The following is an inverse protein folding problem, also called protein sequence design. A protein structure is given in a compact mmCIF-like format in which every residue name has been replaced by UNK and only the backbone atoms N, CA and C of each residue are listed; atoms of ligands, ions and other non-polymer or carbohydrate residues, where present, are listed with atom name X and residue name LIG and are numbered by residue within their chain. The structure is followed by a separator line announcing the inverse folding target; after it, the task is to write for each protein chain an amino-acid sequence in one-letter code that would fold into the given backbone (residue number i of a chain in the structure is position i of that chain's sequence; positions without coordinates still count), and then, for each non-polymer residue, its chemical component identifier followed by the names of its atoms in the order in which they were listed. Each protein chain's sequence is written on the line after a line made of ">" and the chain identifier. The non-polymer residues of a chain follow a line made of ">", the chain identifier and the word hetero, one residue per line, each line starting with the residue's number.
data_IF_566802082876
#
_entry.id   IF_566802082876
#
_cell.length_a   1.000
_cell.length_b   1.000
_cell.length_c   1.000
_cell.angle_alpha   90.00
_cell.angle_beta   90.00
_cell.angle_gamma   90.00
#
_symmetry.space_group_name_H-M   'P 1'
#
loop_
_entity.id
_entity.type
_entity.pdbx_description
1 polymer ?
#
# COMPACT_ATOMS: atom_id res chain seq x y z
N UNK A 1 10.37 7.92 7.36
CA UNK A 1 10.33 7.70 5.89
C UNK A 1 9.02 6.85 5.07
N UNK A 2 7.96 7.23 4.18
CA UNK A 2 6.71 6.19 3.92
C UNK A 2 7.02 6.29 1.97
N UNK A 3 6.93 5.16 1.72
CA UNK A 3 7.11 5.01 0.30
C UNK A 3 6.34 4.41 -0.65
N UNK A 4 5.13 4.86 -1.67
CA UNK A 4 4.38 4.18 -2.03
C UNK A 4 4.90 3.96 -3.97
N UNK A 5 4.38 2.49 -4.09
CA UNK A 5 4.79 2.28 -5.19
C UNK A 5 3.44 1.60 -6.04
N UNK A 6 3.17 2.26 -7.37
CA UNK A 6 1.92 1.81 -7.57
C UNK A 6 2.68 1.16 -9.11
N UNK A 7 2.44 -0.49 -9.38
CA UNK A 7 4.02 -0.94 -10.64
C UNK A 7 5.11 -0.40 -10.23
N UNK A 8 5.37 0.39 -11.32
CA UNK A 8 6.75 0.87 -11.45
C UNK A 8 6.77 2.35 -11.36
N UNK A 9 5.84 3.30 -11.02
CA UNK A 9 5.44 4.63 -10.59
C UNK A 9 6.09 4.75 -8.89
N UNK A 10 6.99 5.25 -8.29
CA UNK A 10 7.22 5.70 -7.05
C UNK A 10 6.95 7.04 -6.57
N UNK A 11 6.49 7.12 -5.31
CA UNK A 11 6.16 8.39 -4.98
C UNK A 11 6.57 8.61 -3.02
N UNK A 12 6.94 9.15 -2.31
CA UNK A 12 7.03 9.57 -1.21
C UNK A 12 5.20 9.92 -0.85
N UNK A 13 4.46 9.29 0.41
CA UNK A 13 3.81 9.70 0.72
C UNK A 13 3.06 11.06 0.94
N UNK A 14 4.13 11.77 1.48
CA UNK A 14 4.12 13.56 1.46
C UNK A 14 3.61 14.04 0.07
N UNK A 15 4.25 13.66 -1.03
CA UNK A 15 3.79 14.14 -2.57
C UNK A 15 3.06 13.36 -3.30
N UNK A 16 2.02 12.37 -2.96
CA UNK A 16 1.20 12.23 -3.13
C UNK A 16 -0.02 12.77 -3.34
N UNK A 17 -0.83 12.62 -4.70
CA UNK A 17 -2.06 13.10 -4.69
C UNK A 17 -3.02 12.32 -5.05
N UNK A 18 -4.41 12.94 -4.66
CA UNK A 18 -5.32 11.47 -5.33
C UNK A 18 -5.30 11.05 -6.61
N UNK A 19 -5.36 12.03 -7.42
CA UNK A 19 -5.31 12.29 -9.14
C UNK A 19 -4.63 11.13 -9.62
N UNK A 20 -2.82 11.26 -8.86
CA UNK A 20 -1.66 10.49 -9.21
C UNK A 20 -2.34 8.98 -9.25
N UNK A 21 -2.67 8.79 -7.60
CA UNK A 21 -3.40 7.45 -7.29
C UNK A 21 -4.16 6.70 -8.33
N UNK A 22 -5.10 7.81 -8.83
CA UNK A 22 -6.39 7.39 -9.36
C UNK A 22 -5.83 6.92 -10.78
N UNK A 23 -4.98 7.76 -11.50
CA UNK A 23 -4.58 7.60 -13.09
C UNK A 23 -3.37 6.44 -12.98
N UNK A 24 -2.94 6.23 -11.90
CA UNK A 24 -2.03 4.87 -12.09
C UNK A 24 -2.94 3.78 -11.64
N UNK A 25 -3.88 3.85 -10.96
CA UNK A 25 -4.66 2.55 -10.70
C UNK A 25 -5.50 2.22 -12.33
N UNK A 26 -6.23 3.14 -12.51
CA UNK A 26 -7.24 3.37 -13.84
C UNK A 26 -6.57 2.77 -15.08
N UNK A 27 -5.35 3.71 -14.97
CA UNK A 27 -4.19 3.41 -16.61
C UNK A 27 -4.20 1.78 -16.82
N UNK A 28 -3.09 1.00 -15.73
CA UNK A 28 -3.03 -0.11 -15.33
C UNK A 28 -4.48 -0.78 -15.83
N UNK A 29 -5.28 -0.78 -15.18
CA UNK A 29 -6.30 -1.86 -15.14
C UNK A 29 -7.01 -1.39 -16.32
N UNK A 30 -7.31 -0.65 -17.37
CA UNK A 30 -7.60 -0.31 -18.98
C UNK A 30 -6.71 -0.96 -19.66
N UNK A 31 -5.33 -0.93 -19.61
CA UNK A 31 -3.93 -1.71 -19.64
C UNK A 31 -4.26 -3.59 -19.48
N UNK A 32 -5.44 -3.76 -18.76
CA UNK A 32 -5.54 -5.07 -18.65
C UNK A 32 -4.72 -5.93 -17.79
N UNK A 33 -4.01 -4.81 -16.88
CA UNK A 33 -2.76 -5.03 -16.15
C UNK A 33 -3.12 -5.47 -14.52
N UNK A 34 -2.93 -6.40 -13.81
CA UNK A 34 -3.14 -6.08 -12.09
C UNK A 34 -2.43 -5.46 -11.93
N UNK A 35 -2.76 -4.82 -11.06
CA UNK A 35 -2.36 -3.67 -10.32
C UNK A 35 -1.28 -4.21 -8.98
N UNK A 36 -0.46 -3.61 -9.02
CA UNK A 36 0.75 -3.90 -7.65
C UNK A 36 0.72 -2.77 -7.33
N UNK A 37 0.67 -2.75 -5.86
CA UNK A 37 0.56 -1.68 -4.62
C UNK A 37 1.54 -2.03 -3.88
N UNK A 38 2.61 -1.38 -3.94
CA UNK A 38 3.33 -1.66 -2.72
C UNK A 38 3.89 -0.48 -1.61
N UNK A 39 3.60 -0.21 0.10
CA UNK A 39 3.62 0.26 0.55
C UNK A 39 5.00 0.14 1.49
N UNK A 40 6.35 1.08 1.68
CA UNK A 40 6.90 0.87 2.39
C UNK A 40 7.01 1.93 3.50
N UNK A 41 6.87 1.26 4.89
CA UNK A 41 6.94 2.42 5.88
C UNK A 41 8.09 2.17 6.79
N UNK A 42 9.29 2.80 7.09
CA UNK A 42 10.35 2.92 7.44
C UNK A 42 10.46 4.42 8.65
N UNK A 43 9.86 3.84 9.38
CA UNK A 43 9.65 5.41 10.88
C UNK A 43 9.95 4.67 12.17
N UNK A 44 10.82 4.78 12.63
CA UNK A 44 10.80 4.78 14.55
C UNK A 44 11.39 3.59 14.16
N UNK A 45 10.51 2.96 15.04
CA UNK A 45 10.68 1.23 15.27
C UNK A 45 9.58 0.53 14.31
N UNK A 46 8.79 1.25 13.12
CA UNK A 46 8.33 0.27 12.12
C UNK A 46 9.13 0.22 10.89
N UNK A 47 9.15 -1.15 10.27
CA UNK A 47 9.76 -1.64 8.97
C UNK A 47 8.97 -2.47 8.62
N UNK A 48 8.13 -1.93 7.94
CA UNK A 48 7.19 -2.64 7.70
C UNK A 48 7.06 -2.70 5.85
N UNK A 49 6.33 -3.79 4.97
CA UNK A 49 6.46 -3.65 3.69
C UNK A 49 5.02 -4.42 3.47
N UNK A 50 3.83 -3.57 2.71
CA UNK A 50 2.68 -3.81 2.61
C UNK A 50 2.43 -4.16 0.99
N UNK A 51 2.18 -5.29 0.40
CA UNK A 51 1.44 -5.19 -0.41
C UNK A 51 0.62 -6.18 -1.38
N UNK A 52 -0.12 -5.63 -2.52
CA UNK A 52 -1.43 -6.64 -2.89
C UNK A 52 -1.00 -7.71 -4.03
N UNK A 53 -1.90 -8.05 -3.40
CA UNK A 53 -1.55 -9.96 -3.71
C UNK A 53 -0.83 -10.48 -4.95
N UNK A 54 -1.33 -9.30 -6.34
CA UNK A 54 -0.38 -8.99 -7.34
C UNK A 54 1.27 -9.03 -7.23
N UNK A 55 1.65 -8.95 -6.43
CA UNK A 55 2.65 -9.13 -6.04
C UNK A 55 3.80 -9.59 -4.57
N UNK A 56 3.28 -10.40 -4.19
CA UNK A 56 3.57 -11.29 -2.74
C UNK A 56 4.34 -12.70 -3.46
N UNK A 57 5.52 -12.37 -3.66
CA UNK A 57 6.89 -13.39 -3.72
C UNK A 57 6.64 -14.03 -2.28
N UNK A 58 6.53 -15.39 -2.16
CA UNK A 58 6.99 -16.35 -1.30
C UNK A 58 7.68 -15.63 0.31
N UNK A 59 6.05 -15.71 1.35
CA UNK A 59 6.66 -15.22 2.64
C UNK A 59 7.79 -15.79 3.44
N UNK A 60 8.44 -14.86 3.22
CA UNK A 60 9.99 -15.44 4.56
C UNK A 60 9.70 -15.38 5.78
N UNK A 61 10.38 -16.29 6.49
CA UNK A 61 10.42 -16.01 8.06
C UNK A 61 10.14 -14.96 8.74
N UNK A 62 9.23 -13.91 8.69
CA UNK A 62 8.95 -12.56 9.22
C UNK A 62 8.87 -12.94 10.72
N UNK A 63 9.68 -12.03 11.78
CA UNK A 63 9.52 -11.75 13.08
C UNK A 63 7.48 -11.30 13.52
N UNK A 64 7.18 -12.07 14.13
CA UNK A 64 6.07 -11.37 14.53
C UNK A 64 5.96 -9.98 14.78
N UNK A 65 4.76 -9.05 14.03
CA UNK A 65 5.03 -7.70 13.93
C UNK A 65 4.87 -7.28 15.08
N UNK A 66 5.11 -5.86 15.53
CA UNK A 66 5.23 -5.37 16.96
C UNK A 66 3.30 -4.17 17.20
N UNK A 67 2.89 -4.09 17.92
CA UNK A 67 1.73 -3.80 17.85
C UNK A 67 1.70 -2.22 16.65
N UNK A 68 2.21 -1.62 16.18
CA UNK A 68 2.07 -0.82 15.54
C UNK A 68 2.38 -1.18 14.23
N UNK A 69 2.94 -1.95 13.80
CA UNK A 69 2.94 -2.60 12.76
C UNK A 69 1.59 -3.36 12.49
N UNK A 70 1.02 -4.27 13.37
CA UNK A 70 -0.04 -4.54 13.45
C UNK A 70 -1.44 -4.04 13.44
N UNK A 71 -1.04 -3.13 13.92
CA UNK A 71 -2.34 -1.98 13.64
C UNK A 71 -2.14 -1.44 12.05
N UNK A 72 -1.05 -1.55 11.67
CA UNK A 72 -1.12 -1.42 10.04
C UNK A 72 -1.59 -2.10 9.07
N UNK A 73 -1.00 -3.76 9.41
CA UNK A 73 -1.98 -4.68 8.76
C UNK A 73 -3.35 -4.90 8.89
N UNK A 74 -3.67 -4.15 9.88
CA UNK A 74 -4.88 -4.33 10.19
C UNK A 74 -6.00 -3.55 9.62
N UNK A 75 -5.48 -2.03 9.07
CA UNK A 75 -6.01 -1.19 8.44
C UNK A 75 -6.23 -1.54 6.93
N UNK A 76 -5.08 -2.16 6.78
CA UNK A 76 -4.78 -2.84 4.66
C UNK A 76 -5.72 -3.73 5.14
N UNK A 77 -5.97 -4.67 5.72
CA UNK A 77 -6.77 -5.77 5.41
C UNK A 77 -8.65 -4.96 5.84
N UNK A 78 -8.57 -4.27 6.35
CA UNK A 78 -9.74 -3.48 7.03
C UNK A 78 -10.67 -2.99 4.98
N UNK A 79 -9.45 -2.06 4.92
CA UNK A 79 -9.90 -1.62 3.40
C UNK A 79 -9.84 -2.23 2.34
N UNK A 80 -9.77 -3.90 2.60
CA UNK A 80 -9.90 -4.99 1.57
C UNK A 80 -8.76 -4.45 0.50
N UNK A 81 -7.52 -4.08 0.71
CA UNK A 81 -6.20 -4.07 -0.12
C UNK A 81 -5.60 -5.42 -0.21
N UNK A 82 -5.77 -6.60 0.63
CA UNK A 82 -5.34 -8.20 0.55
C UNK A 82 -6.61 -8.66 -0.98
N UNK A 83 -6.83 -7.53 -2.00
CA UNK A 83 -7.72 -8.23 -2.78
C UNK A 83 -6.83 -7.77 -3.87
N UNK A 84 -6.78 -8.64 -5.07
CA UNK A 84 -6.67 -7.76 -6.30
C UNK A 84 -7.50 -6.98 -7.01
N UNK A 85 -8.85 -7.07 -6.71
CA UNK A 85 -9.87 -6.21 -6.86
C UNK A 85 -10.32 -5.20 -5.76
N UNK A 86 -9.16 -4.56 -5.52
CA UNK A 86 -9.40 -3.49 -4.35
C UNK A 86 -10.11 -2.44 -5.35
N UNK A 87 -11.13 -1.19 -4.39
CA UNK A 87 -11.01 -0.27 -4.88
C UNK A 87 -9.99 0.77 -4.80
N UNK A 88 -10.17 1.69 -5.81
CA UNK A 88 -9.10 3.33 -5.88
C UNK A 88 -9.64 4.02 -4.06
N UNK A 89 -10.82 3.95 -4.33
CA UNK A 89 -11.01 5.00 -2.86
C UNK A 89 -10.96 4.67 -1.97
N UNK A 90 -10.37 2.80 -1.73
CA UNK A 90 -9.73 2.45 -0.48
C UNK A 90 -8.60 2.91 -0.06
N UNK A 91 -7.94 2.48 -1.75
CA UNK A 91 -6.39 2.81 -1.48
C UNK A 91 -6.03 3.97 -1.03
N UNK A 92 -7.14 5.27 -1.40
CA UNK A 92 -6.93 6.35 -1.33
C UNK A 92 -7.25 6.70 0.23
N UNK A 93 -8.25 5.87 0.63
CA UNK A 93 -8.34 6.25 2.32
C UNK A 93 -7.88 5.66 3.39
N UNK A 94 -7.14 4.50 2.92
CA UNK A 94 -5.67 3.84 3.62
C UNK A 94 -5.12 5.08 3.62
N UNK A 95 -4.68 5.13 2.50
CA UNK A 95 -3.28 6.65 2.57
C UNK A 95 -3.11 7.72 3.26
N UNK A 96 -4.79 7.95 3.10
CA UNK A 96 -4.72 9.26 4.02
C UNK A 96 -4.52 8.76 5.47
N UNK A 97 -5.23 7.67 5.94
CA UNK A 97 -5.38 7.16 7.00
C UNK A 97 -3.59 6.95 7.55
N UNK A 98 -2.96 6.48 6.77
CA UNK A 98 -1.55 6.40 7.20
C UNK A 98 -1.16 7.49 7.42
N UNK A 99 -1.33 8.33 6.87
CA UNK A 99 -0.62 9.80 7.26
C UNK A 99 -1.02 10.74 8.06
N UNK A 100 -1.75 10.55 8.36
CA UNK A 100 -2.01 10.97 10.20
C UNK A 100 -1.61 9.97 11.24
N UNK A 101 -1.27 8.69 10.82
CA UNK A 101 -0.60 7.55 11.67
C UNK A 101 0.92 7.86 12.01
N UNK A 102 1.23 7.94 10.86
CA UNK A 102 3.48 8.53 10.20
C UNK A 102 3.75 9.65 10.70
#
# INVERSE_FOLDING_TARGET
>A
MVKISIGNAEKDLGDIEESWITQQVNRRRADGVKVLVRVIVKEGDMNVVLTTPSGRTREGKSRPPRPREEALFNLWNQHGLNNDEFSVVNLITFLRQLKSIV
#
